data_IF_421698294771
#
_entry.id   IF_421698294771
#
_cell.length_a   1.000
_cell.length_b   1.000
_cell.length_c   1.000
_cell.angle_alpha   90.00
_cell.angle_beta   90.00
_cell.angle_gamma   90.00
#
_symmetry.space_group_name_H-M   'P 1'
#
loop_
_entity.id
_entity.type
_entity.pdbx_description
1 polymer ?
#
# COMPACT_ATOMS: atom_id res chain seq x y z
N UNK A 1 9.53 0.19 -11.24
CA UNK A 1 10.50 1.92 -11.29
C UNK A 1 9.81 2.53 -10.22
N UNK A 2 10.27 2.72 -9.32
CA UNK A 2 9.73 3.32 -7.86
C UNK A 2 10.97 3.65 -6.84
N UNK A 3 12.14 3.51 -6.93
CA UNK A 3 13.40 3.36 -5.74
C UNK A 3 13.50 4.99 -5.13
N UNK A 4 13.13 5.94 -6.47
CA UNK A 4 13.57 7.70 -6.25
C UNK A 4 12.49 8.69 -5.49
N UNK A 5 11.19 8.02 -5.82
CA UNK A 5 9.53 8.99 -5.78
C UNK A 5 9.07 8.52 -4.64
N UNK A 6 9.35 7.55 -4.33
CA UNK A 6 8.93 6.65 -3.14
C UNK A 6 9.39 7.43 -2.10
N UNK A 7 10.46 7.51 -1.32
CA UNK A 7 11.51 8.18 -0.58
C UNK A 7 10.83 9.74 -0.66
N UNK A 8 10.84 10.07 -1.72
CA UNK A 8 10.52 11.91 -1.72
C UNK A 8 8.98 11.98 -1.08
N UNK A 9 7.81 10.92 -1.27
CA UNK A 9 6.95 11.15 -0.71
C UNK A 9 6.93 10.51 0.57
N UNK A 10 7.54 9.85 1.01
CA UNK A 10 7.37 9.42 2.48
C UNK A 10 8.24 10.67 2.94
N UNK A 11 9.23 10.91 2.52
CA UNK A 11 9.72 12.67 3.76
C UNK A 11 9.02 13.55 3.27
N UNK A 12 7.72 13.85 2.37
CA UNK A 12 6.84 15.20 2.36
C UNK A 12 5.78 14.64 3.67
N UNK A 13 5.77 13.51 3.53
CA UNK A 13 4.45 13.06 4.60
C UNK A 13 5.58 13.15 5.95
N UNK A 14 6.05 12.88 6.57
CA UNK A 14 6.93 12.42 7.67
C UNK A 14 7.09 13.98 8.22
N UNK A 15 7.49 14.80 7.28
CA UNK A 15 8.04 16.33 7.31
C UNK A 15 7.26 16.89 7.62
N UNK A 16 5.93 17.33 7.10
CA UNK A 16 5.17 18.28 6.70
C UNK A 16 3.87 17.61 6.75
N UNK A 17 3.23 16.51 6.86
CA UNK A 17 2.17 16.30 7.39
C UNK A 17 1.27 15.93 5.71
N UNK A 18 2.34 16.37 4.48
CA UNK A 18 1.54 15.99 3.04
C UNK A 18 0.46 14.82 2.82
N UNK A 19 -0.42 14.98 3.41
CA UNK A 19 -1.79 13.40 3.41
C UNK A 19 -1.83 13.06 1.80
N UNK A 20 -1.67 13.92 0.85
CA UNK A 20 -1.21 13.79 -0.69
C UNK A 20 -0.50 12.94 -0.86
N UNK A 21 1.10 12.99 -0.51
CA UNK A 21 1.93 12.47 -0.45
C UNK A 21 1.47 10.72 0.07
N UNK A 22 0.95 11.14 0.98
CA UNK A 22 0.57 9.63 1.87
C UNK A 22 -0.55 8.53 1.21
N UNK A 23 -1.55 9.26 0.29
CA UNK A 23 -2.56 8.94 -0.58
C UNK A 23 -2.15 8.56 -1.83
N UNK A 24 -1.53 9.09 -2.48
CA UNK A 24 -0.17 8.74 -3.90
C UNK A 24 0.40 7.15 -3.43
N UNK A 25 1.09 7.54 -2.44
CA UNK A 25 1.88 5.93 -1.20
C UNK A 25 1.28 4.76 -1.90
N UNK A 26 -0.40 4.79 -0.65
CA UNK A 26 -1.24 3.77 -0.77
C UNK A 26 -1.34 3.35 -1.84
N UNK A 27 -1.56 4.65 -3.25
CA UNK A 27 -2.62 3.72 -4.27
C UNK A 27 -1.42 3.27 -4.96
N UNK A 28 -0.37 3.75 -5.05
CA UNK A 28 1.07 3.12 -6.10
C UNK A 28 1.19 1.70 -5.06
N UNK A 29 0.85 1.64 -3.86
CA UNK A 29 1.20 0.11 -3.53
C UNK A 29 0.13 -0.73 -3.84
N UNK A 30 -1.36 -0.32 -4.03
CA UNK A 30 -2.30 -1.27 -4.03
C UNK A 30 -2.63 -2.27 -4.82
N UNK A 31 -2.13 -2.16 -6.01
CA UNK A 31 -1.76 -3.22 -7.55
C UNK A 31 -0.31 -4.43 -6.63
N UNK A 32 0.19 -3.96 -5.72
CA UNK A 32 1.45 -4.66 -5.29
C UNK A 32 0.01 -5.89 -3.80
N UNK A 33 -0.13 -5.04 -3.26
CA UNK A 33 -1.01 -5.82 -1.97
C UNK A 33 -2.64 -6.67 -3.08
N UNK A 34 -3.25 -6.52 -3.64
CA UNK A 34 -3.85 -6.92 -5.02
C UNK A 34 -3.07 -8.31 -5.37
N UNK A 35 -1.71 -8.25 -6.14
CA UNK A 35 -1.26 -8.97 -6.46
C UNK A 35 -0.41 -10.20 -5.28
N UNK A 36 -0.11 -9.31 -4.07
CA UNK A 36 -0.45 -10.43 -2.91
C UNK A 36 -1.23 -11.51 -2.47
N UNK A 37 -2.48 -10.59 -2.28
CA UNK A 37 -3.44 -10.93 -1.70
C UNK A 37 -4.10 -12.52 -2.79
N UNK A 38 -3.97 -12.70 -4.03
CA UNK A 38 -4.22 -13.60 -5.09
C UNK A 38 -3.61 -14.39 -4.70
N UNK A 39 -2.23 -14.53 -4.31
CA UNK A 39 -1.00 -15.58 -4.14
C UNK A 39 -2.06 -16.42 -2.81
N UNK A 40 -2.56 -15.78 -1.84
CA UNK A 40 -2.91 -16.13 -0.94
C UNK A 40 -4.29 -16.67 -0.66
N UNK A 41 -5.28 -16.42 -1.34
CA UNK A 41 -6.53 -16.22 -2.10
C UNK A 41 -7.14 -18.11 -1.89
N UNK A 42 -5.81 -18.76 -2.61
CA UNK A 42 -5.97 -20.27 -2.82
C UNK A 42 -6.08 -21.26 -1.77
N UNK A 43 -6.09 -20.42 -0.33
CA UNK A 43 -6.23 -20.92 1.00
C UNK A 43 -7.52 -21.20 1.66
N UNK A 44 -8.50 -20.86 0.78
CA UNK A 44 -9.58 -20.59 0.47
C UNK A 44 -10.67 -19.00 1.59
N UNK A 45 -9.52 -18.28 1.86
CA UNK A 45 -9.92 -17.16 2.25
C UNK A 45 -10.77 -16.45 1.04
N UNK A 46 -11.34 -15.05 1.13
CA UNK A 46 -12.06 -14.42 -0.27
C UNK A 46 -10.63 -13.77 -0.58
N UNK A 47 -10.55 -13.38 -1.72
CA UNK A 47 -9.58 -12.40 -2.25
C UNK A 47 -9.76 -10.60 -1.86
N UNK A 48 -11.10 -10.43 -1.72
CA UNK A 48 -11.68 -9.15 -1.11
C UNK A 48 -11.30 -8.94 0.20
N UNK A 49 -11.41 -9.55 1.18
CA UNK A 49 -10.90 -10.13 2.88
C UNK A 49 -9.43 -10.02 3.00
N UNK A 50 -8.73 -10.69 2.07
CA UNK A 50 -7.02 -10.44 1.96
C UNK A 50 -6.80 -9.37 1.32
N UNK A 51 -7.42 -8.54 0.51
CA UNK A 51 -6.99 -7.24 -0.14
C UNK A 51 -7.56 -6.43 0.75
N UNK A 52 -8.36 -6.08 1.73
CA UNK A 52 -9.01 -5.42 2.96
C UNK A 52 -7.70 -5.52 4.04
N UNK A 53 -7.07 -6.37 4.31
CA UNK A 53 -6.50 -6.83 5.42
C UNK A 53 -4.83 -6.34 4.91
N UNK A 54 -4.49 -6.70 3.85
CA UNK A 54 -3.29 -6.34 3.26
C UNK A 54 -3.34 -4.26 2.81
N UNK A 55 -4.26 -4.22 2.50
CA UNK A 55 -4.43 -2.43 2.52
C UNK A 55 -4.22 -1.49 4.27
N UNK A 56 -5.40 -2.15 5.02
CA UNK A 56 -4.81 -2.07 6.30
C UNK A 56 -3.46 -2.25 6.57
N UNK A 57 -2.99 -3.16 6.59
CA UNK A 57 -1.03 -3.42 6.32
C UNK A 57 -0.13 -2.58 6.01
N UNK A 58 -0.70 -1.78 4.69
CA UNK A 58 -0.28 -1.18 3.47
C UNK A 58 -0.36 0.23 4.52
N UNK A 59 -1.52 0.98 5.00
CA UNK A 59 -2.29 2.10 5.43
C UNK A 59 -1.35 1.67 7.19
N UNK A 60 -0.83 1.24 7.39
CA UNK A 60 -0.12 1.36 8.97
C UNK A 60 1.52 1.31 8.70
N UNK A 61 2.07 1.33 7.10
CA UNK A 61 2.86 1.02 7.08
C UNK A 61 3.52 1.91 6.69
N UNK A 62 2.67 3.20 5.78
CA UNK A 62 3.32 4.11 5.78
C UNK A 62 2.67 5.36 6.74
#
# INVERSE_FOLDING_TARGET
MAGKSDKALLRRYHEHGDVAAREQLIEQYMSLVRSLARRYSYRGEQLEDLVQIGAIGLIKAI
#
